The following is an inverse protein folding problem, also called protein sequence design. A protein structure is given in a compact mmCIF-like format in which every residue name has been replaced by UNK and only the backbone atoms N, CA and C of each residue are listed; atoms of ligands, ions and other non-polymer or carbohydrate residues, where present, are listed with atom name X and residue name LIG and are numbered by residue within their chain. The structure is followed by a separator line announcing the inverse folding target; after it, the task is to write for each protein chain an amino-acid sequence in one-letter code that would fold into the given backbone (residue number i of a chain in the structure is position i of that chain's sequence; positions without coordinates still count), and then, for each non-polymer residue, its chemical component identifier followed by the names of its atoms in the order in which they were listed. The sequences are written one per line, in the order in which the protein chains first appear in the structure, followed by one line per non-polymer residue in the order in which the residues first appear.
data_IF_159090635712
#
_entry.id   IF_159090635712
#
_cell.length_a   1.000
_cell.length_b   1.000
_cell.length_c   1.000
_cell.angle_alpha   90.00
_cell.angle_beta   90.00
_cell.angle_gamma   90.00
#
_symmetry.space_group_name_H-M   'P 1'
#
loop_
_entity.id
_entity.type
_entity.pdbx_description
1 polymer ?
#
# COMPACT_ATOMS: atom_id res chain seq x y z
N UNK A 1 10.50 2.13 -5.00
CA UNK A 1 10.09 1.56 -4.08
C UNK A 1 9.04 2.53 -3.32
N UNK A 2 7.68 1.57 -3.14
CA UNK A 2 6.48 2.48 -2.36
C UNK A 2 7.00 2.86 -0.97
N UNK A 3 7.90 1.94 0.01
CA UNK A 3 8.60 1.72 1.28
C UNK A 3 10.01 2.81 1.76
N UNK A 4 9.27 3.73 2.51
CA UNK A 4 10.21 4.64 3.29
C UNK A 4 11.46 3.73 4.15
N UNK A 5 12.32 3.58 4.09
CA UNK A 5 13.67 2.87 4.53
C UNK A 5 14.59 4.01 5.15
N UNK A 6 15.45 3.81 6.03
CA UNK A 6 16.88 4.30 6.42
C UNK A 6 17.68 4.28 5.21
N UNK A 7 17.70 3.85 4.24
CA UNK A 7 18.56 3.93 3.38
C UNK A 7 18.55 4.90 1.71
N UNK A 8 16.31 4.55 1.82
CA UNK A 8 16.04 4.94 0.56
C UNK A 8 14.93 6.06 1.23
N UNK A 9 15.21 7.33 1.59
CA UNK A 9 14.01 8.37 1.54
C UNK A 9 12.96 8.76 0.89
N UNK A 10 12.21 7.66 0.13
CA UNK A 10 11.08 8.06 -0.93
C UNK A 10 10.30 9.09 -0.31
N UNK A 11 9.82 8.51 0.97
CA UNK A 11 8.33 9.77 1.04
C UNK A 11 8.59 11.09 1.17
N UNK A 12 9.89 11.72 1.67
CA UNK A 12 10.23 13.08 1.83
C UNK A 12 10.67 13.39 0.64
N UNK A 13 10.92 12.52 -0.85
CA UNK A 13 11.58 13.00 -1.85
C UNK A 13 10.25 13.21 -3.25
N UNK A 14 9.25 12.22 -2.52
CA UNK A 14 7.93 12.62 -3.15
C UNK A 14 7.32 13.44 -2.23
N UNK A 15 7.31 13.91 -1.15
CA UNK A 15 6.87 15.14 -0.43
C UNK A 15 5.27 14.87 0.08
N UNK A 16 5.50 13.51 0.50
CA UNK A 16 3.79 12.84 0.84
C UNK A 16 3.66 12.87 2.35
N UNK A 17 2.32 13.75 2.23
CA UNK A 17 1.78 13.86 3.47
C UNK A 17 0.83 12.48 4.30
N UNK A 18 0.21 11.89 3.19
CA UNK A 18 -0.81 10.59 3.33
C UNK A 18 0.11 9.61 2.61
N UNK A 19 0.18 8.16 3.64
CA UNK A 19 1.08 6.76 3.51
C UNK A 19 -0.11 6.20 3.06
N UNK A 20 -1.01 6.13 2.45
CA UNK A 20 -2.13 4.97 2.58
C UNK A 20 -2.05 4.61 1.20
N UNK A 21 -2.47 3.47 1.24
CA UNK A 21 -2.96 2.69 -0.14
C UNK A 21 -4.27 2.34 0.42
N UNK A 22 -4.63 2.96 -1.06
CA UNK A 22 -6.23 2.94 -1.37
C UNK A 22 -6.76 2.01 -2.44
N UNK A 23 -7.04 1.01 -1.69
CA UNK A 23 -7.71 0.05 -2.93
C UNK A 23 -9.24 -0.12 -3.37
N UNK A 24 -9.01 0.00 -4.95
CA UNK A 24 -10.33 0.17 -5.71
C UNK A 24 -11.10 -0.76 -6.21
N UNK A 25 -11.93 -1.26 -6.35
CA UNK A 25 -12.88 -1.79 -6.68
C UNK A 25 -13.09 -2.06 -8.28
N UNK A 26 -13.80 -2.94 -8.99
CA UNK A 26 -13.66 -2.91 -10.72
C UNK A 26 -15.31 -1.68 -10.57
N UNK A 27 -15.77 -1.50 -9.86
CA UNK A 27 -16.77 0.11 -10.12
C UNK A 27 -16.63 1.12 -10.03
N UNK A 28 -15.03 0.98 -9.49
CA UNK A 28 -14.15 2.36 -9.12
C UNK A 28 -14.70 3.11 -7.64
N UNK A 29 -15.28 1.94 -7.00
CA UNK A 29 -15.21 2.18 -5.27
C UNK A 29 -14.08 1.85 -4.25
N UNK A 30 -13.75 2.49 -3.32
CA UNK A 30 -13.08 2.15 -2.54
C UNK A 30 -13.24 1.09 -1.94
N UNK A 31 -12.70 -0.16 -1.86
CA UNK A 31 -12.47 -1.27 -0.90
C UNK A 31 -11.90 -1.28 0.44
N UNK A 32 -10.92 -0.73 0.67
CA UNK A 32 -10.24 -0.55 1.70
C UNK A 32 -9.14 0.62 1.88
N UNK A 33 -8.31 0.52 2.65
CA UNK A 33 -7.05 1.83 2.78
C UNK A 33 -6.04 1.21 3.85
N UNK A 34 -5.01 0.76 3.29
CA UNK A 34 -3.89 0.46 4.10
C UNK A 34 -3.08 1.52 4.39
N UNK A 35 -2.72 1.91 5.41
CA UNK A 35 -1.60 2.72 6.02
C UNK A 35 -0.39 1.92 6.06
N UNK A 36 0.66 2.55 5.05
CA UNK A 36 2.05 2.08 5.07
C UNK A 36 3.44 2.42 6.27
N UNK A 37 2.65 3.12 7.21
CA UNK A 37 2.88 3.58 8.37
C UNK A 37 3.14 2.72 9.41
N UNK A 38 1.67 1.78 9.63
CA UNK A 38 1.70 0.81 10.22
C UNK A 38 2.25 -0.69 9.58
N UNK A 39 2.18 -0.65 8.60
CA UNK A 39 1.92 -1.95 7.57
C UNK A 39 3.51 -1.36 6.35
N UNK A 40 4.43 -1.80 7.04
CA UNK A 40 5.83 -1.55 6.23
C UNK A 40 5.82 -2.76 5.36
N UNK A 41 5.62 -2.43 4.12
CA UNK A 41 5.59 -3.56 3.04
C UNK A 41 7.32 -4.53 2.87
N UNK A 42 8.04 -3.72 3.82
CA UNK A 42 9.37 -5.12 3.58
C UNK A 42 9.28 -5.90 4.49
N UNK A 43 8.26 -6.28 5.49
CA UNK A 43 7.62 -7.22 6.62
C UNK A 43 6.87 -8.04 4.94
N UNK A 44 7.26 -8.90 5.19
CA UNK A 44 6.79 -10.08 4.46
C UNK A 44 5.07 -10.33 4.14
N UNK A 45 5.09 -10.43 5.46
CA UNK A 45 3.42 -10.28 5.44
C UNK A 45 2.36 -9.31 5.18
N UNK A 46 2.99 -7.91 5.16
CA UNK A 46 2.53 -7.06 5.11
C UNK A 46 2.33 -6.94 3.72
N UNK A 47 3.31 -7.33 2.73
CA UNK A 47 3.23 -7.39 2.06
C UNK A 47 2.74 -8.27 0.33
N UNK A 48 2.49 -9.64 1.60
CA UNK A 48 1.87 -10.66 1.37
C UNK A 48 0.19 -10.07 1.36
N UNK A 49 -0.11 -9.66 2.74
CA UNK A 49 -1.45 -9.15 2.85
C UNK A 49 -2.10 -8.09 1.82
N UNK A 50 -1.40 -7.60 1.12
CA UNK A 50 -1.39 -6.71 0.18
C UNK A 50 -2.02 -6.81 -0.94
N UNK A 51 -0.74 -7.96 -1.48
CA UNK A 51 -0.98 -8.69 -2.53
C UNK A 51 -2.07 -9.40 -2.65
N UNK A 52 -2.67 -9.99 -1.52
CA UNK A 52 -4.26 -11.09 -1.22
C UNK A 52 -5.45 -9.96 -1.82
N UNK A 53 -5.09 -8.72 -0.78
CA UNK A 53 -6.01 -7.50 -1.17
C UNK A 53 -6.45 -7.66 -2.46
N UNK A 54 -5.74 -7.08 -3.28
CA UNK A 54 -5.21 -6.82 -4.99
C UNK A 54 -6.25 -7.73 -5.64
N UNK A 55 -6.08 -8.85 -5.38
CA UNK A 55 -6.18 -10.37 -5.85
C UNK A 55 -7.33 -10.51 -6.03
N UNK A 56 -7.88 -10.83 -4.53
CA UNK A 56 -9.29 -10.15 -3.98
C UNK A 56 -10.27 -9.56 -4.70
N UNK A 57 -9.53 -8.07 -4.97
CA UNK A 57 -10.40 -7.00 -5.31
C UNK A 57 -10.53 -7.18 -6.85
N UNK A 58 -9.66 -7.65 -7.39
CA UNK A 58 -9.16 -8.27 -8.88
C UNK A 58 -10.44 -9.22 -9.22
N UNK A 59 -10.54 -10.37 -8.81
CA UNK A 59 -11.69 -11.11 -9.17
C UNK A 59 -13.27 -10.60 -9.84
N UNK A 60 -13.35 -11.16 -10.88
CA UNK A 60 -14.59 -10.40 -11.59
C UNK A 60 -15.81 -10.93 -10.41
#
# INVERSE_FOLDING_TARGET
MLQNTAETDVWMAWQITFRDVVVVGPDNRVVEVMNLTQHNLEVVENYAALKDLLLRTSAP
#
